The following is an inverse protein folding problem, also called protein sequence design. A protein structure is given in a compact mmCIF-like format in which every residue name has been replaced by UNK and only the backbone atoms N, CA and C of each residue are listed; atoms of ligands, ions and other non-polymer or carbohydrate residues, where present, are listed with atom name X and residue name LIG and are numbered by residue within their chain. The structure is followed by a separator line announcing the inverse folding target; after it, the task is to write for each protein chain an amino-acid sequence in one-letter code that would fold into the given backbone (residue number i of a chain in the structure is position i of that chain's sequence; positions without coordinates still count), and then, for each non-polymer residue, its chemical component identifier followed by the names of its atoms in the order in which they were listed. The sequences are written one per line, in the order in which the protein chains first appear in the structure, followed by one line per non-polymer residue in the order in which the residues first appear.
data_IF_003372024426
#
_entry.id   IF_003372024426
#
_cell.length_a   1.000
_cell.length_b   1.000
_cell.length_c   1.000
_cell.angle_alpha   90.00
_cell.angle_beta   90.00
_cell.angle_gamma   90.00
#
_symmetry.space_group_name_H-M   'P 1'
#
loop_
_entity.id
_entity.type
_entity.pdbx_description
1 polymer ?
#
# COMPACT_ATOMS: atom_id res chain seq x y z
N UNK A 1 18.84 35.91 -56.34
CA UNK A 1 17.50 35.16 -56.29
C UNK A 1 17.77 33.79 -57.22
N UNK A 2 17.86 32.48 -56.84
CA UNK A 2 17.13 31.81 -58.17
C UNK A 2 15.83 31.00 -57.47
N UNK A 3 14.29 30.56 -58.80
CA UNK A 3 13.78 30.08 -57.93
C UNK A 3 14.05 28.52 -58.67
N UNK A 4 13.55 27.63 -57.85
CA UNK A 4 13.55 26.17 -58.02
C UNK A 4 12.26 25.42 -58.41
N UNK A 5 12.37 24.69 -59.47
CA UNK A 5 10.99 24.66 -59.81
C UNK A 5 10.73 23.11 -59.01
N UNK A 6 9.47 22.55 -58.72
CA UNK A 6 9.08 21.55 -57.95
C UNK A 6 8.40 21.14 -59.60
N UNK A 7 9.16 19.55 -59.64
CA UNK A 7 8.53 18.57 -60.69
C UNK A 7 7.72 17.73 -59.98
N UNK A 8 6.46 17.75 -59.36
CA UNK A 8 5.66 16.63 -58.77
C UNK A 8 5.98 15.07 -59.55
N UNK A 9 6.50 14.36 -59.15
CA UNK A 9 6.67 12.82 -60.22
C UNK A 9 5.72 12.16 -59.33
N UNK A 10 4.66 11.92 -59.93
CA UNK A 10 3.42 11.04 -59.47
C UNK A 10 3.47 9.61 -60.29
N UNK A 11 3.76 8.77 -59.39
CA UNK A 11 3.76 7.00 -59.44
C UNK A 11 2.59 7.08 -59.12
N UNK A 12 1.37 5.75 -59.49
CA UNK A 12 0.53 5.45 -59.08
C UNK A 12 0.62 4.34 -58.17
N UNK A 13 0.15 4.39 -56.99
CA UNK A 13 0.10 3.30 -56.30
C UNK A 13 -0.60 2.06 -56.22
N UNK A 14 -0.19 0.88 -56.99
CA UNK A 14 -0.60 -0.43 -56.98
C UNK A 14 -0.92 -1.18 -55.45
N UNK A 15 -2.13 -1.10 -54.99
CA UNK A 15 -2.38 -1.61 -54.04
C UNK A 15 -2.58 -3.47 -54.46
N UNK A 16 -1.88 -4.23 -53.69
CA UNK A 16 -2.38 -5.94 -53.78
C UNK A 16 -3.69 -6.21 -53.11
N UNK A 17 -4.58 -6.86 -53.51
CA UNK A 17 -5.60 -7.66 -52.77
C UNK A 17 -5.04 -8.53 -51.96
N UNK A 18 -6.20 -8.45 -50.68
CA UNK A 18 -5.75 -9.55 -49.69
C UNK A 18 -6.32 -10.69 -49.67
N UNK A 19 -5.34 -11.89 -50.52
CA UNK A 19 -5.05 -13.25 -50.53
C UNK A 19 -3.75 -14.06 -50.08
N UNK A 20 -3.37 -13.24 -49.03
CA UNK A 20 -1.96 -14.05 -48.11
C UNK A 20 -1.78 -13.12 -46.92
N UNK A 21 -2.76 -13.57 -45.74
CA UNK A 21 -1.86 -13.31 -44.70
C UNK A 21 -1.82 -14.34 -43.66
N UNK A 22 -0.98 -14.53 -43.65
CA UNK A 22 0.16 -15.54 -42.58
C UNK A 22 -0.15 -14.90 -41.28
N UNK A 23 -1.04 -15.57 -39.70
CA UNK A 23 -1.49 -14.85 -39.06
C UNK A 23 0.20 -14.42 -38.21
N UNK A 24 -0.07 -12.88 -38.33
CA UNK A 24 0.66 -11.80 -37.18
C UNK A 24 1.15 -12.61 -35.85
N UNK A 25 2.42 -13.21 -35.42
CA UNK A 25 2.38 -13.67 -34.46
C UNK A 25 1.68 -12.97 -33.16
N UNK A 26 0.96 -13.63 -32.33
CA UNK A 26 0.48 -13.23 -31.61
C UNK A 26 0.73 -12.39 -30.65
N UNK A 27 0.39 -10.91 -30.40
CA UNK A 27 0.59 -9.67 -29.39
C UNK A 27 0.61 -10.64 -27.88
N UNK A 28 2.29 -10.31 -27.43
CA UNK A 28 2.36 -11.11 -25.82
C UNK A 28 1.15 -10.79 -24.83
N UNK A 29 0.59 -12.37 -24.27
CA UNK A 29 -0.44 -12.24 -23.87
C UNK A 29 -0.20 -11.10 -22.86
N UNK A 30 -1.41 -10.20 -22.12
CA UNK A 30 -0.84 -9.56 -21.59
C UNK A 30 -0.72 -10.54 -19.72
N UNK A 31 0.20 -10.96 -19.32
CA UNK A 31 0.89 -11.41 -18.44
C UNK A 31 0.50 -10.27 -16.96
N UNK A 32 -0.15 -10.38 -16.39
CA UNK A 32 -0.93 -10.11 -15.19
C UNK A 32 0.89 -9.41 -14.87
N UNK A 33 1.37 -8.18 -14.81
CA UNK A 33 2.28 -7.35 -14.41
C UNK A 33 2.40 -7.65 -12.41
N UNK A 34 1.43 -8.25 -12.17
CA UNK A 34 1.24 -8.27 -10.72
C UNK A 34 1.58 -9.86 -10.38
N UNK A 35 1.89 -10.85 -11.48
CA UNK A 35 2.65 -12.58 -11.08
C UNK A 35 4.10 -12.27 -10.51
N UNK A 36 3.80 -11.70 -9.39
CA UNK A 36 5.52 -11.48 -8.45
C UNK A 36 5.61 -13.26 -8.29
N UNK A 37 7.02 -13.35 -8.99
CA UNK A 37 7.39 -14.68 -9.27
C UNK A 37 7.30 -15.63 -7.82
N UNK A 38 8.02 -15.00 -6.95
CA UNK A 38 7.69 -15.57 -5.76
C UNK A 38 6.74 -16.10 -5.46
N UNK A 39 5.42 -15.22 -5.45
CA UNK A 39 4.06 -15.57 -4.47
C UNK A 39 3.73 -17.18 -5.92
N UNK A 40 3.89 -17.02 -7.13
CA UNK A 40 3.92 -17.99 -8.01
C UNK A 40 4.70 -19.08 -7.28
N UNK A 41 5.47 -19.30 -7.45
CA UNK A 41 6.47 -20.38 -6.46
C UNK A 41 5.86 -20.63 -5.18
N UNK A 42 5.88 -20.17 -3.95
CA UNK A 42 5.11 -20.40 -2.99
C UNK A 42 3.84 -21.19 -2.79
N UNK A 43 2.96 -20.31 -3.83
CA UNK A 43 1.66 -21.01 -4.20
C UNK A 43 1.73 -22.29 -4.67
N UNK A 44 2.49 -22.79 -5.76
CA UNK A 44 2.67 -24.09 -5.84
C UNK A 44 3.46 -25.09 -5.12
N UNK A 45 3.81 -24.87 -4.31
CA UNK A 45 4.32 -25.52 -2.97
C UNK A 45 3.27 -25.19 -1.70
N UNK A 46 2.58 -24.43 -2.23
CA UNK A 46 1.02 -24.49 -1.08
C UNK A 46 0.16 -25.86 -1.17
N UNK A 47 -0.02 -26.09 -2.55
CA UNK A 47 -0.67 -26.83 -3.12
C UNK A 47 -0.61 -28.28 -3.02
N UNK A 48 1.08 -28.55 -2.65
CA UNK A 48 1.71 -29.83 -2.72
C UNK A 48 1.89 -30.50 -1.25
N UNK A 49 0.98 -29.34 -0.22
CA UNK A 49 1.83 -29.88 1.58
C UNK A 49 0.30 -29.97 2.04
N UNK A 50 0.15 -31.01 2.88
CA UNK A 50 -0.60 -31.61 3.90
C UNK A 50 -0.80 -29.65 5.17
N UNK A 51 -1.96 -29.35 5.83
CA UNK A 51 -2.65 -28.80 6.02
C UNK A 51 -1.72 -28.21 7.13
N UNK A 52 -1.59 -28.77 7.81
CA UNK A 52 -0.65 -28.54 8.65
C UNK A 52 0.75 -28.30 8.16
N UNK A 53 1.50 -28.75 7.42
CA UNK A 53 2.57 -28.19 6.95
C UNK A 53 2.25 -26.88 6.28
N UNK A 54 1.31 -26.74 5.51
CA UNK A 54 0.69 -25.41 4.93
C UNK A 54 0.61 -24.24 6.06
N UNK A 55 0.06 -24.73 7.31
CA UNK A 55 -0.68 -23.57 8.18
C UNK A 55 1.05 -23.47 8.53
N UNK A 56 2.25 -23.88 8.56
CA UNK A 56 3.48 -23.87 9.30
C UNK A 56 4.52 -23.48 8.30
N UNK A 57 4.50 -23.60 7.44
CA UNK A 57 4.89 -22.95 5.77
C UNK A 57 4.64 -21.32 5.52
N UNK A 58 2.89 -20.84 5.62
CA UNK A 58 2.30 -20.02 5.42
C UNK A 58 2.51 -18.97 6.88
N UNK A 59 3.05 -19.28 8.39
CA UNK A 59 3.76 -18.59 9.06
C UNK A 59 5.29 -17.95 8.77
N UNK A 60 6.10 -19.01 8.33
CA UNK A 60 7.63 -18.88 8.00
C UNK A 60 7.35 -17.62 6.86
N UNK A 61 6.54 -17.92 5.96
CA UNK A 61 6.46 -16.65 4.93
C UNK A 61 5.89 -15.42 5.51
N UNK A 62 5.19 -15.49 6.02
CA UNK A 62 4.55 -14.24 7.07
C UNK A 62 5.47 -13.48 7.61
N UNK A 63 6.46 -14.02 8.61
CA UNK A 63 7.44 -13.67 9.31
C UNK A 63 8.53 -13.23 8.61
N UNK A 64 9.05 -13.84 7.05
CA UNK A 64 10.26 -13.59 6.29
C UNK A 64 9.27 -11.59 5.83
N UNK A 65 8.50 -11.99 5.20
CA UNK A 65 7.63 -10.54 4.84
C UNK A 65 7.89 -9.85 6.02
N UNK A 66 7.34 -9.91 7.00
CA UNK A 66 7.12 -8.98 7.55
C UNK A 66 8.87 -8.65 8.21
N UNK A 67 9.69 -9.27 8.83
CA UNK A 67 10.87 -8.85 8.63
C UNK A 67 11.43 -8.21 7.66
N UNK A 68 11.53 -8.71 6.43
CA UNK A 68 11.51 -7.82 5.17
C UNK A 68 11.21 -6.17 5.24
N UNK A 69 10.23 -6.29 5.70
CA UNK A 69 9.09 -5.04 5.44
C UNK A 69 9.79 -4.00 6.53
N UNK A 70 10.37 -4.48 7.79
CA UNK A 70 10.71 -4.07 9.09
C UNK A 70 12.20 -3.35 8.67
N UNK A 71 12.90 -4.51 7.77
CA UNK A 71 14.29 -3.86 7.67
C UNK A 71 14.06 -2.91 6.82
N UNK A 72 13.50 -2.84 5.55
CA UNK A 72 13.51 -2.00 4.39
C UNK A 72 12.99 -0.38 4.87
N UNK A 73 11.82 -0.62 5.75
CA UNK A 73 11.75 0.43 6.54
C UNK A 73 12.76 1.09 7.25
N UNK A 74 13.27 0.27 7.84
CA UNK A 74 14.45 0.83 8.69
C UNK A 74 15.86 1.77 8.14
N UNK A 75 16.41 1.27 6.49
CA UNK A 75 17.05 1.40 5.94
C UNK A 75 16.48 2.93 5.53
N UNK A 76 15.75 2.77 5.31
CA UNK A 76 14.74 4.02 4.87
C UNK A 76 15.26 5.48 5.63
N UNK A 77 14.87 4.64 7.01
CA UNK A 77 14.70 5.82 8.50
C UNK A 77 16.49 6.10 8.43
N UNK A 78 17.56 5.11 8.35
CA UNK A 78 18.67 5.45 7.98
C UNK A 78 19.23 6.77 7.10
N UNK A 79 19.15 6.45 6.08
CA UNK A 79 19.01 7.00 4.62
C UNK A 79 18.73 8.78 4.51
N UNK A 80 17.20 9.12 5.64
CA UNK A 80 16.85 10.68 5.82
C UNK A 80 15.95 10.27 7.33
N UNK A 81 16.78 10.11 8.02
CA UNK A 81 16.11 10.50 9.76
C UNK A 81 15.22 11.74 10.22
N UNK A 82 14.85 12.51 9.23
CA UNK A 82 13.84 13.46 8.91
C UNK A 82 12.48 13.88 7.90
N UNK A 83 12.46 12.55 7.10
CA UNK A 83 11.83 12.46 5.94
C UNK A 83 10.70 11.51 6.45
N UNK A 84 9.58 12.83 6.76
CA UNK A 84 8.16 11.97 7.24
C UNK A 84 7.62 11.40 6.32
N UNK A 85 7.68 10.76 4.90
CA UNK A 85 7.31 10.05 4.44
C UNK A 85 7.81 8.80 4.56
N UNK A 86 8.88 8.56 5.03
CA UNK A 86 9.17 6.74 5.40
C UNK A 86 8.99 6.49 6.91
N UNK A 87 8.94 7.41 7.78
CA UNK A 87 7.90 7.18 8.95
C UNK A 87 6.51 6.94 8.90
N UNK A 88 5.88 7.79 8.07
CA UNK A 88 4.31 7.13 7.47
C UNK A 88 4.29 6.25 6.91
N UNK A 89 5.29 5.55 5.77
CA UNK A 89 5.51 4.16 5.22
C UNK A 89 5.45 2.97 6.19
N UNK A 90 6.83 3.24 7.44
CA UNK A 90 6.58 2.11 8.25
C UNK A 90 5.64 2.22 8.99
N UNK A 91 4.70 2.80 9.51
CA UNK A 91 3.42 2.89 10.64
C UNK A 91 2.45 2.32 9.52
N UNK A 92 2.68 2.11 8.33
CA UNK A 92 1.32 2.15 7.16
C UNK A 92 1.57 0.30 7.04
N UNK A 93 2.96 -0.10 7.31
CA UNK A 93 3.20 -1.56 7.49
C UNK A 93 2.99 -2.15 9.20
N UNK A 94 3.48 -1.29 9.77
CA UNK A 94 3.44 -1.47 11.27
C UNK A 94 1.91 -1.64 12.06
N UNK A 95 1.07 -0.39 10.93
CA UNK A 95 -0.53 -0.73 11.38
C UNK A 95 -1.45 -2.13 10.92
N UNK A 96 -1.20 -2.93 10.01
CA UNK A 96 -0.69 -4.29 9.23
C UNK A 96 -0.63 -5.44 9.98
N UNK A 97 0.57 -5.23 10.67
CA UNK A 97 1.01 -5.81 11.63
C UNK A 97 0.53 -6.23 12.79
N UNK A 98 -0.05 -4.80 13.61
CA UNK A 98 -0.67 -4.56 15.03
C UNK A 98 -1.62 -5.21 14.51
N UNK A 99 -2.79 -5.56 13.43
CA UNK A 99 -3.71 -6.01 13.63
C UNK A 99 -3.63 -7.93 13.74
N UNK A 100 -2.57 -8.38 13.27
CA UNK A 100 -1.92 -9.64 13.72
C UNK A 100 -1.27 -10.10 14.90
N UNK A 101 -0.09 -9.21 15.53
CA UNK A 101 0.01 -9.54 16.75
C UNK A 101 0.48 -8.19 17.09
N UNK A 102 -0.55 -7.90 18.54
CA UNK A 102 -0.45 -6.88 19.32
C UNK A 102 1.26 -6.22 20.09
N UNK A 103 1.97 -7.39 19.57
CA UNK A 103 3.69 -7.07 19.68
C UNK A 103 3.93 -5.83 19.01
N UNK A 104 3.62 -5.33 17.89
CA UNK A 104 3.48 -4.38 17.13
C UNK A 104 2.77 -2.97 17.49
N UNK A 105 2.09 -2.96 18.74
CA UNK A 105 1.63 -1.78 18.67
C UNK A 105 2.43 -1.10 19.32
N UNK A 106 3.35 -1.25 20.07
CA UNK A 106 4.39 -0.19 20.85
C UNK A 106 5.21 0.14 19.42
N UNK A 107 5.67 -0.17 18.02
CA UNK A 107 6.30 0.28 17.23
C UNK A 107 5.78 1.17 16.43
N UNK A 108 4.71 0.68 16.14
CA UNK A 108 3.26 1.39 15.49
C UNK A 108 3.01 2.87 16.36
N UNK A 109 2.84 3.22 17.72
CA UNK A 109 2.76 3.80 18.67
C UNK A 109 3.87 5.03 18.24
N UNK A 110 5.43 4.75 18.44
CA UNK A 110 6.52 5.00 18.61
C UNK A 110 6.34 5.96 17.16
N UNK A 111 6.01 5.19 15.91
CA UNK A 111 6.65 5.29 14.62
C UNK A 111 5.74 6.59 14.26
N UNK A 112 4.67 7.02 14.67
CA UNK A 112 3.48 7.52 14.49
C UNK A 112 3.47 9.09 15.36
N UNK A 113 3.98 8.52 16.04
CA UNK A 113 4.72 9.70 17.40
C UNK A 113 5.58 10.54 16.61
N UNK A 114 6.22 10.23 15.67
CA UNK A 114 7.47 10.64 15.49
C UNK A 114 7.05 11.38 14.15
N UNK A 115 5.67 10.47 13.45
CA UNK A 115 4.98 11.17 11.80
C UNK A 115 4.46 12.65 12.36
N UNK A 116 3.90 12.25 14.00
CA UNK A 116 3.40 13.91 14.64
C UNK A 116 4.46 14.67 15.07
N UNK A 117 5.52 14.61 15.33
CA UNK A 117 6.70 15.84 16.11
C UNK A 117 7.15 16.06 14.42
N UNK A 118 6.99 15.45 13.23
CA UNK A 118 7.76 15.97 11.72
C UNK A 118 6.92 16.40 10.86
N UNK A 119 5.50 16.30 10.88
CA UNK A 119 4.43 16.96 10.32
C UNK A 119 3.35 17.04 11.06
N UNK A 120 3.57 17.87 12.17
CA UNK A 120 1.95 18.19 13.19
C UNK A 120 0.71 18.51 13.02
N UNK A 121 0.75 18.77 11.36
CA UNK A 121 -0.66 19.13 10.82
C UNK A 121 -1.57 17.70 10.19
N UNK A 122 -0.51 16.57 10.45
CA UNK A 122 -0.96 15.02 8.99
C UNK A 122 -2.01 14.61 10.13
N UNK A 123 -3.35 15.25 10.20
CA UNK A 123 -4.72 14.46 10.46
C UNK A 123 -5.09 13.15 10.41
N UNK A 124 -3.81 12.46 9.39
CA UNK A 124 -4.13 11.23 8.90
C UNK A 124 -3.20 10.02 9.94
N UNK A 125 -2.30 10.57 10.50
CA UNK A 125 -1.55 10.00 10.98
C UNK A 125 -1.89 9.69 12.66
N UNK A 126 -2.64 10.96 13.29
CA UNK A 126 -3.12 11.43 14.58
C UNK A 126 -4.78 10.33 14.59
N UNK A 127 -5.02 10.22 13.15
CA UNK A 127 -6.25 9.35 13.16
C UNK A 127 -5.84 7.94 12.97
N UNK A 128 -4.70 7.60 12.43
CA UNK A 128 -4.06 6.28 12.83
C UNK A 128 -3.62 5.84 14.02
N UNK A 129 -3.11 6.71 14.93
CA UNK A 129 -2.97 6.79 16.09
C UNK A 129 -4.15 6.47 17.33
N UNK A 130 -5.17 6.88 16.94
CA UNK A 130 -6.35 6.41 17.73
C UNK A 130 -7.23 5.28 17.26
N UNK A 131 -6.58 5.20 15.73
CA UNK A 131 -7.26 3.54 15.66
C UNK A 131 -5.98 2.27 16.19
N UNK A 132 -5.05 2.51 16.79
CA UNK A 132 -3.61 1.54 17.58
C UNK A 132 -4.67 1.82 18.66
N UNK A 133 -4.83 2.88 19.23
CA UNK A 133 -5.17 2.99 20.79
C UNK A 133 -5.92 2.28 20.94
N UNK A 134 -7.46 2.72 19.99
CA UNK A 134 -8.86 1.70 19.85
C UNK A 134 -8.44 0.06 20.03
N UNK A 135 -7.92 -0.61 19.05
CA UNK A 135 -7.37 -1.70 18.89
C UNK A 135 -7.10 -2.07 20.09
N UNK A 136 -6.16 -1.39 20.94
CA UNK A 136 -5.28 -1.73 22.00
C UNK A 136 -6.75 -1.92 23.47
N UNK A 137 -7.71 -1.07 23.07
CA UNK A 137 -8.71 -0.95 23.94
C UNK A 137 -9.02 0.26 25.10
N UNK A 138 -7.67 1.24 24.45
CA UNK A 138 -7.03 1.75 25.33
C UNK A 138 -8.28 3.50 24.50
N UNK A 139 -10.03 3.35 24.84
CA UNK A 139 -10.76 3.94 24.05
C UNK A 139 -10.74 5.77 24.77
N UNK A 140 -10.16 5.94 25.91
CA UNK A 140 -10.05 7.56 26.24
C UNK A 140 -8.80 8.05 25.15
N UNK A 141 -7.54 7.16 25.28
CA UNK A 141 -6.43 8.01 24.09
C UNK A 141 -6.77 7.90 22.97
N UNK A 142 -8.04 7.21 22.05
CA UNK A 142 -8.45 7.10 21.31
C UNK A 142 -8.94 8.19 20.76
N UNK A 143 -9.92 8.59 21.75
CA UNK A 143 -11.25 9.62 21.56
C UNK A 143 -10.47 10.62 22.02
N UNK A 144 -9.34 11.01 22.45
CA UNK A 144 -8.37 12.32 22.23
C UNK A 144 -7.67 12.31 20.78
N UNK A 145 -7.05 11.26 20.92
CA UNK A 145 -6.94 11.28 19.20
C UNK A 145 -7.37 11.34 17.80
N UNK A 146 -8.67 11.16 17.57
CA UNK A 146 -9.50 11.13 16.75
C UNK A 146 -10.27 12.91 17.08
N UNK A 147 -10.53 13.18 17.92
CA UNK A 147 -10.99 14.92 18.19
C UNK A 147 -9.99 15.29 17.57
N UNK A 148 -8.59 15.35 18.16
CA UNK A 148 -7.41 15.75 17.33
C UNK A 148 -6.99 15.82 16.03
N UNK A 149 -7.68 14.86 15.20
CA UNK A 149 -7.92 14.48 14.06
C UNK A 149 -8.60 15.41 13.22
N UNK A 150 -10.24 15.02 14.22
CA UNK A 150 -11.02 16.30 13.37
C UNK A 150 -10.38 18.25 13.81
N UNK A 151 -9.71 18.05 14.86
CA UNK A 151 -9.84 19.78 14.95
C UNK A 151 -8.79 20.10 13.51
N UNK A 152 -8.02 18.76 13.31
CA UNK A 152 -6.90 19.47 12.32
C UNK A 152 -7.12 19.34 10.90
N UNK A 153 -8.39 18.59 10.57
CA UNK A 153 -8.76 18.21 9.74
C UNK A 153 -10.74 17.97 9.73
N UNK A 154 -11.60 19.28 9.65
CA UNK A 154 -12.80 19.21 9.81
C UNK A 154 -13.72 18.41 9.24
N UNK A 155 -13.50 18.11 8.40
CA UNK A 155 -13.73 16.96 7.45
C UNK A 155 -13.88 15.63 7.64
N UNK A 156 -12.65 14.98 8.28
CA UNK A 156 -12.28 13.63 8.65
C UNK A 156 -13.94 13.33 9.12
N UNK A 157 -14.40 12.31 7.54
CA UNK A 157 -15.80 11.75 8.14
C UNK A 157 -15.55 10.57 9.19
N UNK A 158 -14.05 9.81 8.59
CA UNK A 158 -13.77 8.36 9.23
C UNK A 158 -13.43 8.82 10.64
N UNK A 159 -12.89 10.12 11.12
CA UNK A 159 -12.34 10.28 12.43
C UNK A 159 -13.72 10.20 13.20
N UNK A 160 -14.56 11.48 12.56
CA UNK A 160 -15.91 11.78 12.90
C UNK A 160 -16.59 10.16 13.34
N UNK A 161 -16.95 9.16 12.55
CA UNK A 161 -17.74 7.58 13.16
C UNK A 161 -16.79 7.16 13.92
N UNK A 162 -16.15 7.24 14.09
CA UNK A 162 -14.79 6.40 15.26
C UNK A 162 -15.06 7.18 16.25
N UNK A 163 -14.90 8.77 16.62
CA UNK A 163 -15.53 9.27 17.81
C UNK A 163 -17.09 9.20 18.30
N UNK A 164 -17.60 9.71 17.64
CA UNK A 164 -19.50 9.11 17.54
C UNK A 164 -19.50 7.19 17.97
N UNK A 165 -18.95 6.54 17.53
CA UNK A 165 -19.14 5.28 17.84
C UNK A 165 -18.56 4.76 19.09
N UNK A 166 -17.58 5.89 20.16
CA UNK A 166 -16.77 5.99 21.23
C UNK A 166 -17.35 6.40 22.09
N UNK A 167 -18.42 7.31 21.87
CA UNK A 167 -19.06 8.35 23.21
C UNK A 167 -20.40 7.68 22.97
N UNK A 168 -21.07 6.97 21.92
CA UNK A 168 -22.34 6.52 21.91
C UNK A 168 -22.74 4.80 21.80
N UNK A 169 -21.85 4.17 22.22
CA UNK A 169 -21.38 2.84 22.34
C UNK A 169 -23.13 1.85 22.07
N UNK A 170 -24.17 2.51 22.04
CA UNK A 170 -25.61 1.83 22.42
C UNK A 170 -26.05 1.70 21.18
N UNK A 171 -25.38 2.16 19.67
CA UNK A 171 -26.02 1.93 18.51
C UNK A 171 -25.29 0.55 17.91
N UNK A 172 -24.75 -0.35 18.77
CA UNK A 172 -24.52 -1.49 18.13
C UNK A 172 -25.22 -2.39 18.39
N UNK A 173 -26.50 -2.68 17.30
CA UNK A 173 -27.50 -3.41 17.29
C UNK A 173 -27.14 -4.41 15.72
#
# INVERSE_FOLDING_TARGET
MPVVNLSLNTAPLIYPTPSNISPLPLKPTRTNPYTNPFLSEQLKVLEASTPAQTKDKFSIAIDEFTQAALTNSAKALEMNPHHTNYYKSRAKVGIYLSSIDPVYYNDVITTLLKVSELAPTDAKSIYNLGLVYLNMGKNEESIVAFQKAIDLKPDYTEAQVRLSSLMNPQEKE
#
